data_IF_130789628327
#
_entry.id   IF_130789628327
#
_cell.length_a   1.000
_cell.length_b   1.000
_cell.length_c   1.000
_cell.angle_alpha   90.00
_cell.angle_beta   90.00
_cell.angle_gamma   90.00
#
_symmetry.space_group_name_H-M   'P 1'
#
loop_
_entity.id
_entity.type
_entity.pdbx_description
1 polymer ?
#
# COMPACT_ATOMS: atom_id res chain seq x y z
N UNK A 1 -34.34 -15.64 -7.40
CA UNK A 1 -35.98 -15.01 -7.09
C UNK A 1 -35.76 -14.66 -9.16
N UNK A 2 -36.31 -14.95 -9.67
CA UNK A 2 -37.40 -14.73 -10.42
C UNK A 2 -37.29 -13.57 -11.58
N UNK A 3 -37.33 -13.72 -12.61
CA UNK A 3 -38.43 -14.77 -13.82
C UNK A 3 -38.50 -14.46 -14.99
N UNK A 4 -38.74 -15.82 -15.78
CA UNK A 4 -39.02 -16.27 -16.95
C UNK A 4 -39.74 -15.16 -17.73
N UNK A 5 -40.04 -15.67 -19.31
CA UNK A 5 -39.70 -16.86 -20.30
C UNK A 5 -39.41 -16.19 -21.88
N UNK A 6 -39.24 -16.71 -22.51
CA UNK A 6 -39.87 -16.40 -24.67
C UNK A 6 -40.46 -17.79 -24.27
N UNK A 7 -41.61 -17.62 -24.83
CA UNK A 7 -42.20 -18.22 -25.79
C UNK A 7 -42.21 -17.79 -27.57
N UNK A 8 -42.23 -18.48 -28.30
CA UNK A 8 -43.10 -19.87 -28.75
C UNK A 8 -42.71 -20.05 -30.51
N UNK A 9 -42.54 -21.39 -30.64
CA UNK A 9 -41.87 -22.50 -31.29
C UNK A 9 -43.02 -21.77 -32.44
N UNK A 10 -43.23 -22.39 -34.34
CA UNK A 10 -42.98 -23.68 -34.68
C UNK A 10 -42.40 -23.72 -36.07
N UNK A 11 -41.36 -24.27 -36.74
CA UNK A 11 -40.85 -24.71 -37.95
C UNK A 11 -41.66 -25.04 -39.13
N UNK A 12 -41.24 -24.69 -40.69
CA UNK A 12 -41.13 -25.71 -41.83
C UNK A 12 -42.57 -25.81 -42.73
N UNK A 13 -42.38 -25.20 -43.70
CA UNK A 13 -42.73 -26.16 -44.85
C UNK A 13 -42.82 -25.21 -46.10
N UNK A 14 -42.02 -25.79 -47.54
CA UNK A 14 -42.48 -26.04 -48.53
C UNK A 14 -42.61 -24.93 -49.60
N UNK A 15 -41.93 -24.97 -50.85
CA UNK A 15 -42.12 -24.34 -51.73
C UNK A 15 -43.47 -25.17 -52.60
N UNK A 16 -44.58 -24.15 -53.01
CA UNK A 16 -45.05 -24.17 -54.34
C UNK A 16 -45.56 -23.15 -55.22
N UNK A 17 -45.14 -22.30 -55.98
CA UNK A 17 -45.86 -21.97 -57.24
C UNK A 17 -47.21 -22.29 -57.94
N UNK A 18 -47.90 -21.55 -57.91
CA UNK A 18 -48.86 -21.80 -58.99
C UNK A 18 -49.80 -20.24 -59.65
N UNK A 19 -49.02 -20.56 -60.87
CA UNK A 19 -50.25 -19.30 -61.68
C UNK A 19 -49.86 -20.00 -62.97
N UNK A 20 -51.08 -20.65 -63.83
CA UNK A 20 -51.39 -21.21 -64.52
C UNK A 20 -52.29 -19.90 -65.05
N UNK A 21 -52.57 -19.94 -66.65
CA UNK A 21 -52.94 -20.81 -67.50
C UNK A 21 -52.07 -20.84 -68.95
N UNK A 22 -51.79 -22.33 -69.59
CA UNK A 22 -51.14 -21.83 -71.18
C UNK A 22 -52.23 -23.08 -70.68
N UNK A 23 -53.10 -22.77 -72.14
CA UNK A 23 -53.83 -23.44 -73.95
C UNK A 23 -53.49 -22.79 -74.80
N UNK A 24 -53.61 -23.36 -76.01
CA UNK A 24 -53.03 -24.75 -76.33
C UNK A 24 -51.82 -24.85 -77.62
N UNK A 25 -51.14 -25.66 -77.39
CA UNK A 25 -50.54 -26.16 -78.79
C UNK A 25 -51.06 -27.58 -79.50
N UNK A 26 -51.72 -27.61 -79.95
CA UNK A 26 -51.63 -28.54 -81.09
C UNK A 26 -51.58 -29.99 -80.73
N UNK A 27 -52.53 -31.20 -80.98
CA UNK A 27 -52.52 -31.57 -82.14
C UNK A 27 -53.50 -33.32 -82.22
N UNK A 28 -54.81 -33.55 -83.76
CA UNK A 28 -55.21 -34.80 -83.90
C UNK A 28 -55.98 -35.58 -83.77
N UNK A 29 -56.87 -35.55 -84.28
CA UNK A 29 -57.62 -36.90 -85.02
C UNK A 29 -58.76 -36.43 -85.82
N UNK A 30 -58.71 -36.31 -87.29
CA UNK A 30 -59.49 -37.43 -87.84
C UNK A 30 -60.72 -37.06 -87.64
N UNK A 31 -61.89 -36.13 -88.89
CA UNK A 31 -62.75 -36.50 -89.31
C UNK A 31 -63.31 -36.17 -90.62
N UNK A 32 -62.82 -36.76 -91.72
CA UNK A 32 -63.59 -36.79 -92.84
C UNK A 32 -64.52 -36.87 -93.51
N UNK A 33 -65.53 -36.04 -93.08
CA UNK A 33 -66.65 -36.15 -93.52
C UNK A 33 -66.98 -35.30 -94.67
N UNK A 34 -67.34 -35.95 -95.85
CA UNK A 34 -67.44 -35.44 -97.28
C UNK A 34 -67.82 -34.22 -97.73
N UNK A 35 -67.62 -33.70 -98.07
CA UNK A 35 -67.64 -32.14 -98.47
C UNK A 35 -67.11 -31.86 -100.04
N UNK A 36 -67.80 -32.48 -101.44
CA UNK A 36 -66.98 -32.14 -102.60
C UNK A 36 -66.83 -30.34 -102.88
N UNK A 37 -65.86 -29.91 -101.96
CA UNK A 37 -65.96 -28.77 -102.66
C UNK A 37 -65.01 -28.53 -104.29
N UNK A 38 -65.73 -28.14 -105.26
CA UNK A 38 -65.73 -27.76 -106.21
C UNK A 38 -64.32 -26.77 -105.86
N UNK A 39 -63.21 -26.95 -106.25
CA UNK A 39 -62.17 -26.01 -105.95
C UNK A 39 -62.22 -25.15 -107.39
N UNK A 40 -63.21 -24.27 -107.78
CA UNK A 40 -62.52 -23.09 -108.84
C UNK A 40 -60.92 -22.87 -108.44
N UNK A 41 -60.32 -22.93 -109.62
CA UNK A 41 -59.14 -22.41 -109.60
C UNK A 41 -59.44 -20.78 -109.46
N UNK A 42 -58.56 -20.45 -108.28
CA UNK A 42 -57.94 -18.86 -108.27
C UNK A 42 -57.17 -18.46 -109.45
N UNK A 43 -57.58 -17.42 -110.13
CA UNK A 43 -56.60 -16.51 -111.38
C UNK A 43 -55.57 -16.66 -110.28
N UNK A 44 -54.11 -17.41 -111.02
CA UNK A 44 -52.96 -16.98 -110.45
C UNK A 44 -53.23 -14.96 -110.57
N UNK A 45 -53.59 -14.41 -109.96
CA UNK A 45 -53.54 -12.68 -109.84
C UNK A 45 -52.37 -13.27 -108.61
N UNK A 46 -51.54 -12.32 -109.50
CA UNK A 46 -50.25 -11.83 -108.72
C UNK A 46 -50.40 -10.66 -108.15
N UNK A 47 -51.32 -10.24 -108.48
CA UNK A 47 -51.19 -8.67 -107.22
C UNK A 47 -52.41 -9.41 -106.46
N UNK A 48 -53.35 -10.24 -105.94
CA UNK A 48 -53.48 -10.35 -104.40
C UNK A 48 -52.46 -11.57 -103.50
N UNK A 49 -51.89 -11.81 -104.44
CA UNK A 49 -50.48 -12.24 -103.58
C UNK A 49 -49.36 -11.58 -103.04
N UNK A 50 -49.03 -10.45 -104.02
CA UNK A 50 -48.46 -9.34 -103.77
C UNK A 50 -48.77 -8.43 -103.01
N UNK A 51 -50.47 -8.13 -102.79
CA UNK A 51 -51.02 -7.63 -101.86
C UNK A 51 -51.20 -8.43 -99.85
N UNK A 52 -51.11 -9.01 -100.39
CA UNK A 52 -50.93 -10.05 -98.75
C UNK A 52 -49.30 -10.39 -98.42
N UNK A 53 -48.76 -10.64 -99.30
CA UNK A 53 -46.80 -10.11 -98.64
C UNK A 53 -46.91 -8.86 -98.26
N UNK A 54 -47.45 -8.36 -98.87
CA UNK A 54 -46.55 -6.51 -98.86
C UNK A 54 -47.56 -6.33 -97.12
N UNK A 55 -48.85 -6.85 -97.30
CA UNK A 55 -49.34 -6.51 -95.60
C UNK A 55 -48.85 -7.80 -94.47
N UNK A 56 -48.49 -8.46 -94.79
CA UNK A 56 -47.80 -9.36 -94.16
C UNK A 56 -46.53 -8.87 -93.48
N UNK A 57 -45.19 -8.43 -94.85
CA UNK A 57 -44.32 -7.55 -94.53
C UNK A 57 -44.42 -6.06 -93.97
N UNK A 58 -45.61 -5.21 -93.61
CA UNK A 58 -45.88 -4.33 -92.97
C UNK A 58 -46.58 -4.44 -91.78
N UNK A 59 -47.33 -5.84 -91.55
CA UNK A 59 -47.31 -6.05 -89.99
C UNK A 59 -45.99 -6.65 -89.37
N UNK A 60 -45.33 -7.27 -90.27
CA UNK A 60 -43.88 -7.58 -89.21
C UNK A 60 -42.81 -6.78 -89.16
N UNK A 61 -42.98 -5.99 -89.95
CA UNK A 61 -42.40 -4.92 -89.84
C UNK A 61 -42.79 -3.66 -88.55
N UNK A 62 -44.43 -3.62 -88.59
CA UNK A 62 -44.98 -2.91 -87.51
C UNK A 62 -44.69 -4.13 -86.02
N UNK A 63 -44.70 -5.34 -86.05
CA UNK A 63 -44.47 -5.95 -85.08
C UNK A 63 -43.02 -6.07 -84.67
N UNK A 64 -41.83 -5.50 -85.06
CA UNK A 64 -40.27 -5.59 -85.17
C UNK A 64 -40.39 -4.41 -84.55
N UNK A 65 -40.98 -2.96 -85.26
CA UNK A 65 -40.87 -1.70 -84.51
C UNK A 65 -41.32 -1.80 -82.87
N UNK A 66 -42.43 -2.45 -82.75
CA UNK A 66 -43.03 -2.64 -81.25
C UNK A 66 -41.86 -3.76 -80.64
N UNK A 67 -41.83 -4.44 -80.97
CA UNK A 67 -40.84 -5.16 -79.99
C UNK A 67 -39.31 -4.56 -79.86
N UNK A 68 -38.38 -3.83 -80.79
CA UNK A 68 -37.44 -2.70 -79.95
C UNK A 68 -37.73 -1.58 -79.57
N UNK A 69 -39.52 -1.21 -79.61
CA UNK A 69 -39.64 -0.18 -78.65
C UNK A 69 -39.86 -0.63 -77.23
N UNK A 70 -40.29 -1.57 -77.35
CA UNK A 70 -40.92 -2.57 -75.71
C UNK A 70 -39.58 -2.90 -75.08
N UNK A 71 -38.81 -3.29 -75.98
CA UNK A 71 -37.14 -3.53 -75.87
C UNK A 71 -36.60 -2.64 -74.98
N UNK A 72 -36.41 -1.30 -75.58
CA UNK A 72 -35.71 -0.51 -75.19
C UNK A 72 -36.89 -0.07 -74.03
N UNK A 73 -37.68 0.36 -74.01
CA UNK A 73 -39.06 0.86 -72.71
C UNK A 73 -38.55 -0.15 -71.45
N UNK A 74 -38.45 -1.53 -71.61
CA UNK A 74 -38.13 -2.52 -70.64
C UNK A 74 -36.41 -1.86 -70.26
N UNK A 75 -35.52 -2.06 -70.68
CA UNK A 75 -34.19 -2.03 -70.67
C UNK A 75 -33.90 -0.50 -69.66
N UNK A 76 -34.53 0.54 -70.42
CA UNK A 76 -34.35 2.14 -69.88
C UNK A 76 -35.35 1.74 -68.24
N UNK A 77 -36.55 1.14 -68.06
CA UNK A 77 -37.24 0.98 -66.87
C UNK A 77 -36.19 0.09 -65.87
N UNK A 78 -35.64 -1.06 -66.39
CA UNK A 78 -34.91 -1.79 -65.14
C UNK A 78 -33.43 -0.89 -65.00
N UNK A 79 -33.12 -0.19 -65.99
CA UNK A 79 -32.00 0.84 -65.80
C UNK A 79 -32.44 1.62 -64.63
N UNK A 80 -33.36 2.19 -65.01
CA UNK A 80 -33.88 3.56 -64.03
C UNK A 80 -33.73 2.62 -62.87
N UNK A 81 -34.88 1.76 -62.35
CA UNK A 81 -35.18 1.26 -61.31
C UNK A 81 -34.09 0.97 -60.38
N UNK A 82 -32.70 -0.09 -61.38
CA UNK A 82 -31.32 -0.39 -60.64
C UNK A 82 -30.32 0.78 -60.00
N UNK A 83 -30.30 1.84 -61.00
CA UNK A 83 -29.62 3.01 -60.65
C UNK A 83 -30.54 3.24 -59.79
N UNK A 84 -31.73 4.04 -59.67
CA UNK A 84 -32.51 4.91 -58.39
C UNK A 84 -32.11 3.99 -56.93
N UNK A 85 -31.84 2.46 -56.97
CA UNK A 85 -31.87 1.56 -55.91
C UNK A 85 -30.35 1.38 -55.44
N UNK A 86 -29.19 1.77 -56.29
CA UNK A 86 -28.15 1.98 -56.11
C UNK A 86 -27.42 3.10 -55.88
N UNK A 87 -28.04 4.09 -56.19
CA UNK A 87 -27.73 5.55 -55.81
C UNK A 87 -28.27 5.73 -53.77
N UNK A 88 -29.75 5.12 -53.76
CA UNK A 88 -30.56 5.60 -52.39
C UNK A 88 -29.15 4.06 -51.56
N UNK A 89 -28.76 3.54 -51.52
CA UNK A 89 -28.49 1.96 -51.02
C UNK A 89 -26.60 2.77 -50.81
N UNK A 90 -25.80 3.43 -51.61
CA UNK A 90 -24.94 3.88 -51.55
C UNK A 90 -25.32 5.21 -50.88
N UNK A 91 -25.72 6.01 -50.81
CA UNK A 91 -26.02 7.33 -49.84
C UNK A 91 -26.37 6.83 -48.79
N UNK A 92 -27.32 5.47 -48.41
CA UNK A 92 -27.35 5.13 -46.82
C UNK A 92 -25.92 4.72 -46.46
N UNK A 93 -25.06 3.63 -46.93
CA UNK A 93 -23.71 3.15 -46.60
C UNK A 93 -22.95 4.80 -46.30
N UNK A 94 -22.82 5.45 -46.98
CA UNK A 94 -22.11 7.04 -47.32
C UNK A 94 -22.73 7.56 -46.10
N UNK A 95 -23.90 7.55 -45.65
CA UNK A 95 -24.51 8.18 -44.04
C UNK A 95 -23.61 7.45 -43.02
N UNK A 96 -23.96 6.16 -42.99
CA UNK A 96 -23.91 5.41 -42.28
C UNK A 96 -22.02 5.46 -41.73
N UNK A 97 -21.37 5.51 -42.83
CA UNK A 97 -19.83 5.25 -42.37
C UNK A 97 -19.35 6.40 -42.09
N UNK A 98 -19.84 7.68 -42.62
CA UNK A 98 -19.48 9.30 -42.24
C UNK A 98 -19.92 9.36 -40.58
N UNK A 99 -20.98 8.77 -40.39
CA UNK A 99 -22.31 9.14 -38.22
C UNK A 99 -20.47 8.33 -37.86
N UNK A 100 -20.29 6.82 -38.14
CA UNK A 100 -19.22 5.90 -37.30
C UNK A 100 -18.20 6.97 -37.59
N UNK A 101 -17.72 7.48 -38.14
CA UNK A 101 -16.27 7.71 -38.31
C UNK A 101 -16.52 9.14 -37.51
N UNK A 102 -17.52 9.83 -37.32
CA UNK A 102 -17.99 10.95 -36.52
C UNK A 102 -17.55 10.80 -35.32
N UNK A 103 -18.15 9.44 -34.86
CA UNK A 103 -18.46 8.95 -33.52
C UNK A 103 -17.23 8.54 -32.65
N UNK A 104 -16.06 8.15 -33.87
CA UNK A 104 -14.97 7.32 -33.65
C UNK A 104 -13.90 8.91 -33.06
N UNK A 105 -14.28 9.79 -33.85
CA UNK A 105 -13.48 10.92 -33.81
C UNK A 105 -13.93 11.78 -32.52
N UNK A 106 -14.87 11.18 -32.21
CA UNK A 106 -15.43 12.43 -30.60
C UNK A 106 -15.12 11.78 -29.56
N UNK A 107 -14.58 10.00 -29.48
CA UNK A 107 -14.19 9.01 -28.99
C UNK A 107 -13.16 9.70 -29.01
N UNK A 108 -11.81 9.24 -29.73
CA UNK A 108 -10.81 9.37 -30.17
C UNK A 108 -10.13 11.23 -28.98
N UNK A 109 -11.02 12.16 -29.62
CA UNK A 109 -10.80 13.48 -28.63
C UNK A 109 -11.12 13.17 -27.28
N UNK A 110 -12.15 12.07 -27.05
CA UNK A 110 -12.41 12.30 -25.73
C UNK A 110 -10.95 11.20 -24.78
N UNK A 111 -10.51 10.25 -25.57
CA UNK A 111 -9.29 9.66 -25.08
C UNK A 111 -8.51 10.36 -25.32
N UNK A 112 -8.29 11.52 -26.06
CA UNK A 112 -6.73 12.18 -26.12
C UNK A 112 -6.80 13.52 -24.57
N UNK A 113 -8.13 13.82 -24.00
CA UNK A 113 -7.89 14.80 -23.19
C UNK A 113 -7.96 13.66 -22.06
N UNK A 114 -8.34 12.48 -21.69
CA UNK A 114 -8.22 11.55 -20.63
C UNK A 114 -6.87 11.47 -20.43
N UNK A 115 -5.78 10.97 -21.42
CA UNK A 115 -4.88 10.78 -21.61
C UNK A 115 -4.03 11.67 -21.01
N UNK A 116 -4.42 13.35 -21.64
CA UNK A 116 -3.77 14.49 -20.82
C UNK A 116 -4.19 14.36 -19.31
N UNK A 117 -4.98 14.32 -19.08
CA UNK A 117 -5.47 15.01 -17.58
C UNK A 117 -4.89 13.52 -16.97
N UNK A 118 -4.42 12.25 -17.27
CA UNK A 118 -3.59 11.30 -16.81
C UNK A 118 -2.27 11.57 -16.62
N UNK A 119 -2.34 12.34 -17.33
CA UNK A 119 -0.37 12.23 -17.27
C UNK A 119 -0.48 13.79 -16.30
N UNK A 120 -0.81 14.82 -16.45
CA UNK A 120 -0.59 15.38 -15.90
C UNK A 120 -0.87 15.25 -14.02
N UNK A 121 -1.96 14.74 -14.17
CA UNK A 121 -1.84 13.45 -12.37
C UNK A 121 -0.77 13.31 -11.98
N UNK A 122 0.21 11.89 -13.12
CA UNK A 122 0.83 11.56 -12.94
C UNK A 122 2.11 12.08 -12.65
N UNK A 123 2.48 13.23 -13.39
CA UNK A 123 3.57 14.45 -12.55
C UNK A 123 3.63 14.48 -11.28
N UNK A 124 1.78 14.53 -10.96
CA UNK A 124 1.85 15.74 -9.99
C UNK A 124 2.03 14.39 -8.91
N UNK A 125 1.49 13.09 -9.19
CA UNK A 125 2.11 12.26 -8.11
C UNK A 125 3.73 11.96 -8.27
N UNK A 126 4.34 11.80 -8.93
CA UNK A 126 5.59 12.04 -9.23
C UNK A 126 6.46 12.91 -8.40
N UNK A 127 6.05 14.46 -8.38
CA UNK A 127 6.82 15.53 -7.45
C UNK A 127 5.76 14.83 -5.97
N UNK A 128 4.78 14.78 -5.47
CA UNK A 128 4.46 14.25 -4.01
C UNK A 128 4.97 13.47 -3.57
N UNK A 129 5.20 12.37 -4.27
CA UNK A 129 6.32 11.51 -3.98
C UNK A 129 7.41 11.63 -3.72
N UNK A 130 8.36 12.60 -4.73
CA UNK A 130 9.70 13.08 -4.43
C UNK A 130 9.69 13.46 -3.00
N UNK A 131 8.79 14.40 -3.07
CA UNK A 131 8.90 15.46 -1.90
C UNK A 131 8.56 14.74 -0.18
N UNK A 132 7.42 13.61 -0.17
CA UNK A 132 7.80 12.69 0.76
C UNK A 132 8.58 11.62 0.88
N UNK A 133 9.50 11.48 0.32
CA UNK A 133 10.60 10.83 0.37
C UNK A 133 11.70 11.68 1.06
N UNK A 134 12.17 12.63 0.07
CA UNK A 134 12.74 13.61 1.02
C UNK A 134 12.21 13.99 2.40
N UNK A 135 11.33 14.18 2.75
CA UNK A 135 10.65 14.46 4.60
C UNK A 135 11.01 13.37 5.05
N UNK A 136 10.78 11.89 4.13
CA UNK A 136 11.39 10.83 5.30
C UNK A 136 12.30 10.61 6.13
N UNK A 137 12.77 10.85 4.87
CA UNK A 137 14.80 10.86 5.44
C UNK A 137 15.55 11.72 5.97
N UNK A 138 14.61 13.13 6.19
CA UNK A 138 14.82 14.29 6.55
C UNK A 138 14.58 13.72 7.77
N UNK A 139 13.40 12.92 8.68
CA UNK A 139 12.70 12.32 9.70
C UNK A 139 13.71 11.38 10.39
N UNK A 140 14.48 10.45 9.40
CA UNK A 140 15.22 9.78 9.72
C UNK A 140 16.44 10.06 10.53
N UNK A 141 17.19 11.36 10.06
CA UNK A 141 18.37 11.93 10.32
C UNK A 141 17.46 12.69 11.38
N UNK A 142 16.50 13.45 11.77
CA UNK A 142 16.42 14.18 13.04
C UNK A 142 15.95 13.24 14.25
N UNK A 143 15.35 12.23 13.92
CA UNK A 143 15.21 10.92 14.76
C UNK A 143 16.87 10.32 15.62
N UNK A 144 17.05 10.27 14.94
CA UNK A 144 19.17 9.73 15.07
C UNK A 144 19.75 11.03 15.56
N UNK A 145 19.64 12.35 15.35
CA UNK A 145 19.95 13.42 16.07
C UNK A 145 19.28 13.59 17.55
N UNK A 146 18.12 13.51 18.07
CA UNK A 146 17.86 13.58 18.69
C UNK A 146 18.11 12.69 19.60
N UNK A 147 18.06 11.06 19.73
CA UNK A 147 18.75 9.84 20.10
C UNK A 147 20.72 10.31 20.34
N UNK A 148 21.30 11.26 19.58
CA UNK A 148 22.58 10.90 19.89
C UNK A 148 22.54 12.00 21.23
N UNK A 149 21.79 13.26 21.01
CA UNK A 149 21.82 14.52 21.93
C UNK A 149 21.02 13.45 23.19
N UNK A 150 19.80 12.96 23.49
CA UNK A 150 19.47 12.28 24.35
C UNK A 150 20.62 11.37 25.67
N UNK A 151 21.38 10.58 24.35
CA UNK A 151 22.42 10.11 25.19
C UNK A 151 23.81 10.84 25.60
N UNK A 152 24.24 12.01 24.57
CA UNK A 152 24.63 13.44 25.42
C UNK A 152 24.31 13.65 26.73
N UNK A 153 22.97 14.20 26.48
CA UNK A 153 22.39 14.85 27.70
C UNK A 153 22.56 13.39 28.94
N UNK A 154 21.99 12.36 29.07
CA UNK A 154 22.44 10.97 29.79
C UNK A 154 24.07 11.18 30.70
N UNK A 155 24.98 11.03 29.68
CA UNK A 155 26.71 10.83 30.03
C UNK A 155 26.44 12.01 30.84
N UNK A 156 25.95 13.96 30.35
CA UNK A 156 26.31 14.51 31.59
C UNK A 156 25.59 14.39 32.60
N UNK A 157 24.73 14.00 32.70
CA UNK A 157 23.62 13.75 33.69
C UNK A 157 24.42 13.06 34.73
N UNK A 158 24.54 11.69 34.05
CA UNK A 158 25.93 11.01 34.63
C UNK A 158 27.01 11.85 35.21
N UNK A 159 27.75 12.34 34.77
CA UNK A 159 29.34 13.09 34.93
C UNK A 159 28.92 14.04 35.69
N UNK A 160 27.43 15.04 36.54
CA UNK A 160 27.21 15.41 37.12
C UNK A 160 27.33 15.09 38.46
N UNK A 161 27.04 13.55 38.73
CA UNK A 161 26.71 12.79 39.91
C UNK A 161 28.33 11.69 40.46
N UNK A 162 29.38 12.13 39.21
CA UNK A 162 30.98 11.36 39.97
C UNK A 162 31.13 12.01 40.99
N UNK A 163 30.69 13.01 41.91
CA UNK A 163 31.31 13.32 42.88
C UNK A 163 30.10 13.08 44.25
N UNK A 164 29.31 12.26 43.78
CA UNK A 164 28.31 12.23 44.84
C UNK A 164 28.76 10.55 44.92
N UNK A 165 27.64 10.43 46.47
CA UNK A 165 27.31 8.84 46.68
C UNK A 165 25.92 8.97 47.71
N UNK A 166 25.22 7.44 47.08
CA UNK A 166 24.17 7.51 47.85
C UNK A 166 24.03 6.90 48.96
N UNK A 167 23.34 6.96 50.16
CA UNK A 167 23.25 6.25 51.07
C UNK A 167 21.93 5.57 51.11
N UNK A 168 22.09 4.46 50.90
CA UNK A 168 20.50 4.10 51.12
C UNK A 168 19.76 3.05 52.77
N UNK A 169 18.77 3.42 52.93
CA UNK A 169 18.48 2.72 54.23
C UNK A 169 18.73 3.42 55.47
N UNK A 170 19.35 4.23 55.84
CA UNK A 170 19.40 4.97 56.73
C UNK A 170 18.44 5.51 57.66
N UNK A 171 17.82 5.13 58.56
CA UNK A 171 16.93 5.90 59.22
C UNK A 171 17.10 7.07 59.05
N UNK A 172 15.15 7.87 59.65
CA UNK A 172 14.88 9.34 59.75
C UNK A 172 15.06 9.34 60.79
N UNK A 173 15.56 10.99 61.35
CA UNK A 173 15.32 11.19 62.61
C UNK A 173 14.98 12.28 62.86
N UNK A 174 14.28 13.45 63.02
CA UNK A 174 13.97 14.61 63.15
C UNK A 174 15.17 15.19 64.06
N UNK A 175 15.63 15.80 63.21
CA UNK A 175 17.26 17.22 63.48
C UNK A 175 18.03 16.56 63.68
N UNK A 176 18.27 15.50 62.59
CA UNK A 176 19.61 14.34 62.10
C UNK A 176 21.12 15.46 61.78
N UNK A 177 21.75 15.56 62.17
CA UNK A 177 23.03 16.01 61.72
C UNK A 177 23.73 15.00 60.68
N UNK A 178 23.38 15.40 59.26
CA UNK A 178 23.86 14.28 58.31
C UNK A 178 25.75 14.01 57.97
N UNK A 179 26.07 15.24 58.36
CA UNK A 179 27.42 15.53 58.17
C UNK A 179 28.10 14.21 59.61
N UNK A 180 27.74 14.89 60.87
CA UNK A 180 28.26 14.27 61.68
C UNK A 180 27.69 12.24 61.47
N UNK A 181 27.09 12.12 61.12
CA UNK A 181 26.33 10.56 60.36
C UNK A 181 28.03 10.55 59.65
N UNK A 182 28.16 10.75 58.30
CA UNK A 182 28.80 10.64 57.34
C UNK A 182 29.96 10.50 57.67
N UNK A 183 30.94 11.53 59.24
CA UNK A 183 31.93 11.21 59.72
C UNK A 183 32.48 9.87 60.51
N UNK A 184 31.13 9.69 61.04
CA UNK A 184 31.18 8.35 62.18
C UNK A 184 31.25 7.40 60.84
N UNK A 185 30.58 7.06 59.40
CA UNK A 185 30.51 6.63 58.65
C UNK A 185 31.88 6.00 58.42
N UNK A 186 32.64 7.12 58.12
CA UNK A 186 34.36 7.48 57.38
C UNK A 186 35.07 6.57 58.44
N UNK A 187 34.38 6.61 59.69
CA UNK A 187 35.27 6.25 61.01
C UNK A 187 35.23 4.47 60.95
N UNK A 188 33.54 4.07 60.82
CA UNK A 188 33.56 2.68 60.81
C UNK A 188 34.02 2.23 59.78
N UNK A 189 34.08 2.54 58.59
CA UNK A 189 34.51 2.00 56.68
C UNK A 189 36.26 2.40 56.88
N UNK A 190 36.88 2.56 58.18
CA UNK A 190 38.13 3.09 58.51
C UNK A 190 38.59 4.19 57.63
N UNK A 191 38.02 4.67 56.65
CA UNK A 191 38.32 5.96 55.40
C UNK A 191 37.84 7.17 56.31
N UNK A 192 38.42 8.03 57.49
CA UNK A 192 38.02 9.18 58.17
C UNK A 192 37.85 10.06 57.19
N UNK A 193 36.47 10.81 56.89
CA UNK A 193 36.22 11.86 56.18
C UNK A 193 36.09 13.20 56.82
N UNK A 194 36.91 13.90 56.35
CA UNK A 194 36.60 15.53 57.38
C UNK A 194 35.54 16.47 56.48
N UNK A 195 34.72 17.61 57.06
CA UNK A 195 33.64 18.67 56.94
C UNK A 195 34.08 19.14 55.59
N UNK A 196 35.28 19.40 55.77
CA UNK A 196 35.91 19.97 54.27
C UNK A 196 35.83 18.90 52.99
N UNK A 197 35.95 18.10 53.22
CA UNK A 197 36.20 17.37 52.42
C UNK A 197 34.07 16.51 51.43
N UNK A 198 33.59 17.72 52.28
CA UNK A 198 31.83 17.04 52.55
C UNK A 198 31.34 18.43 51.55
N UNK A 199 31.23 18.62 49.84
CA UNK A 199 30.41 19.86 49.95
C UNK A 199 28.95 20.44 49.94
N UNK A 200 28.19 18.66 49.97
CA UNK A 200 26.74 19.11 50.71
C UNK A 200 26.60 17.73 50.79
N UNK A 201 25.17 17.82 51.98
CA UNK A 201 24.58 16.42 51.98
C UNK A 201 23.28 16.51 52.30
N UNK A 202 22.40 15.95 51.96
CA UNK A 202 20.69 16.15 51.97
C UNK A 202 19.67 15.26 51.49
N UNK A 203 18.76 14.44 52.22
CA UNK A 203 17.91 13.74 51.97
C UNK A 203 17.03 13.92 50.68
N UNK A 204 17.01 12.89 49.52
CA UNK A 204 15.90 13.05 48.51
C UNK A 204 15.21 12.24 48.50
N UNK A 205 13.73 12.88 48.34
CA UNK A 205 12.43 12.42 48.29
C UNK A 205 12.27 11.28 47.46
N UNK A 206 11.42 10.14 47.88
CA UNK A 206 11.49 8.93 46.95
C UNK A 206 10.44 9.49 45.57
N UNK A 207 10.68 8.73 44.85
CA UNK A 207 9.63 9.30 43.31
C UNK A 207 8.02 9.35 43.53
N UNK A 208 8.19 7.72 44.03
CA UNK A 208 6.58 6.71 44.91
C UNK A 208 6.40 7.93 46.33
N UNK A 209 5.64 8.75 46.57
CA UNK A 209 5.46 9.61 47.47
C UNK A 209 4.65 8.13 49.15
N UNK A 210 4.24 6.81 48.20
CA UNK A 210 3.60 6.00 49.16
C UNK A 210 4.61 4.87 49.55
N UNK A 211 5.90 5.62 49.38
CA UNK A 211 7.17 4.62 49.79
C UNK A 211 7.40 5.19 51.36
N UNK A 212 7.37 3.39 52.02
CA UNK A 212 7.19 4.11 53.27
C UNK A 212 9.02 3.62 53.86
N UNK A 213 9.43 3.37 53.01
CA UNK A 213 11.27 3.33 53.06
C UNK A 213 11.54 4.78 53.34
N UNK A 214 12.99 4.58 54.16
CA UNK A 214 13.93 5.72 54.77
C UNK A 214 14.34 6.24 53.74
N UNK A 215 14.08 7.98 53.13
CA UNK A 215 15.08 8.94 52.40
C UNK A 215 16.08 8.55 51.87
N UNK A 216 16.59 8.44 51.11
CA UNK A 216 18.12 8.45 50.67
C UNK A 216 18.91 9.67 50.87
N UNK A 217 20.22 9.42 50.99
CA UNK A 217 21.28 10.61 51.82
C UNK A 217 22.20 10.58 50.58
N UNK A 218 21.77 11.86 49.93
CA UNK A 218 22.95 11.86 48.78
C UNK A 218 24.32 12.88 49.22
N UNK A 219 25.44 12.33 49.05
CA UNK A 219 26.58 13.21 49.40
C UNK A 219 27.04 13.88 48.39
N UNK A 220 27.65 15.01 48.38
CA UNK A 220 28.93 15.39 47.52
C UNK A 220 29.72 15.71 47.50
N UNK A 221 30.96 15.14 47.41
CA UNK A 221 32.43 15.31 47.98
C UNK A 221 32.96 16.24 47.13
N UNK A 222 34.31 17.03 47.97
CA UNK A 222 35.07 17.55 47.21
C UNK A 222 35.60 17.30 45.75
N UNK A 223 36.30 16.30 46.18
CA UNK A 223 37.07 15.12 44.95
C UNK A 223 36.42 13.96 44.55
N UNK A 224 36.55 13.69 43.30
CA UNK A 224 36.50 11.82 42.74
C UNK A 224 36.89 10.98 43.25
N UNK A 225 38.38 11.24 44.10
CA UNK A 225 39.12 10.29 44.66
C UNK A 225 38.56 10.08 45.65
N UNK A 226 38.29 10.95 46.91
CA UNK A 226 37.65 10.82 48.19
C UNK A 226 36.44 10.33 48.16
N UNK A 227 35.68 10.03 46.54
CA UNK A 227 34.45 9.36 46.79
C UNK A 227 34.29 8.30 46.36
N UNK A 228 35.80 7.82 45.56
CA UNK A 228 35.91 6.41 45.31
C UNK A 228 36.59 5.85 46.71
N UNK A 229 37.07 5.82 46.69
CA UNK A 229 37.67 5.40 48.04
C UNK A 229 36.78 5.34 49.39
N UNK A 230 36.17 6.31 49.22
CA UNK A 230 35.03 6.31 50.25
C UNK A 230 33.76 4.61 50.23
N UNK A 231 33.59 4.83 48.99
CA UNK A 231 32.99 3.61 48.25
C UNK A 231 33.60 2.34 48.22
N UNK A 232 34.53 1.62 48.10
CA UNK A 232 36.06 1.15 48.04
C UNK A 232 35.89 0.59 49.28
N UNK A 233 36.35 1.52 50.61
CA UNK A 233 36.19 1.38 52.02
C UNK A 233 34.83 0.92 52.90
N UNK A 234 33.56 1.48 52.45
CA UNK A 234 32.44 0.70 52.61
C UNK A 234 32.59 -0.18 52.14
N UNK A 235 32.22 -1.14 50.90
CA UNK A 235 32.60 -2.88 50.06
C UNK A 235 33.41 -3.30 51.06
N UNK A 236 34.51 -2.72 50.88
CA UNK A 236 35.55 -3.93 51.84
C UNK A 236 35.19 -4.04 53.82
N UNK A 237 34.51 -2.98 53.97
CA UNK A 237 33.85 -2.98 55.41
C UNK A 237 32.75 -4.43 55.34
N UNK A 238 32.26 -4.88 54.67
CA UNK A 238 31.88 -6.48 54.60
C UNK A 238 30.23 -5.91 55.90
N UNK A 239 29.87 -4.71 55.28
CA UNK A 239 28.26 -4.25 56.16
C UNK A 239 28.23 -3.05 56.67
N UNK A 240 27.65 -2.09 56.60
CA UNK A 240 27.30 -0.89 57.88
C UNK A 240 26.39 -1.46 58.04
N UNK A 241 25.95 -0.96 59.39
CA UNK A 241 24.68 -1.47 60.39
C UNK A 241 24.58 -0.02 61.23
N UNK A 242 22.74 0.37 61.31
CA UNK A 242 23.10 1.43 62.22
C UNK A 242 22.94 1.71 63.28
N UNK A 243 23.03 0.95 64.01
CA UNK A 243 23.62 0.91 65.20
C UNK A 243 25.19 1.54 65.56
N UNK A 244 26.00 1.16 64.47
CA UNK A 244 27.38 1.04 64.76
C UNK A 244 27.33 3.23 64.09
N UNK A 245 26.37 3.68 63.89
CA UNK A 245 26.01 4.83 63.47
C UNK A 245 25.75 6.05 64.45
N UNK A 246 25.51 5.37 65.86
CA UNK A 246 25.05 5.86 66.85
C UNK A 246 23.68 6.48 66.68
N UNK A 247 22.55 5.83 65.66
CA UNK A 247 21.16 5.75 65.36
C UNK A 247 20.86 4.92 66.07
N UNK A 248 19.91 5.20 67.38
CA UNK A 248 18.86 4.72 68.04
C UNK A 248 18.54 4.28 67.34
N UNK A 249 17.37 2.97 67.81
CA UNK A 249 16.33 2.27 67.25
C UNK A 249 16.36 1.03 66.81
N UNK A 250 15.85 0.15 66.02
CA UNK A 250 15.73 -1.00 64.91
C UNK A 250 17.40 -1.24 64.25
N UNK A 251 18.10 -2.08 64.02
CA UNK A 251 18.92 -1.99 63.64
C UNK A 251 18.66 -2.55 62.18
N UNK A 252 19.09 -1.97 61.29
CA UNK A 252 19.18 -1.54 60.12
C UNK A 252 20.11 -1.78 59.40
N UNK A 253 20.43 -2.65 57.41
CA UNK A 253 21.56 -2.48 56.96
C UNK A 253 21.80 -1.64 56.32
N UNK A 254 22.76 -0.18 56.34
CA UNK A 254 22.78 0.83 55.26
C UNK A 254 23.76 0.33 54.36
N UNK A 255 23.43 1.05 53.14
CA UNK A 255 24.19 0.82 51.65
C UNK A 255 25.17 2.20 51.37
N UNK A 256 26.10 1.59 50.97
CA UNK A 256 27.04 3.12 50.48
C UNK A 256 27.07 2.45 48.75
N UNK A 257 26.41 3.22 47.88
CA UNK A 257 26.35 3.33 46.55
C UNK A 257 26.91 4.56 45.67
N UNK A 258 27.16 4.33 44.47
CA UNK A 258 27.26 4.93 43.39
C UNK A 258 26.04 5.87 43.22
N UNK A 259 26.21 7.34 43.35
CA UNK A 259 25.05 8.06 42.65
C UNK A 259 24.86 7.58 40.83
N UNK A 260 23.27 6.77 40.71
CA UNK A 260 22.99 7.13 39.64
C UNK A 260 22.23 7.72 38.87
N UNK A 261 22.15 7.84 37.37
CA UNK A 261 20.44 8.43 37.07
C UNK A 261 19.76 7.45 37.23
N UNK A 262 18.52 8.08 36.99
CA UNK A 262 17.65 7.13 36.76
C UNK A 262 17.41 5.74 35.51
N UNK A 263 18.33 6.15 34.47
CA UNK A 263 18.23 5.19 33.23
C UNK A 263 19.34 4.30 33.90
N UNK A 264 20.56 4.81 34.05
CA UNK A 264 21.25 3.88 35.31
C UNK A 264 21.22 2.72 36.40
N UNK A 265 20.00 3.45 36.89
CA UNK A 265 19.47 2.25 38.04
C UNK A 265 18.81 1.58 37.28
N UNK A 266 17.98 1.94 36.60
CA UNK A 266 16.96 0.54 35.47
C UNK A 266 17.81 -0.23 35.20
N UNK A 267 18.93 0.24 33.79
CA UNK A 267 19.82 -0.37 33.28
C UNK A 267 20.72 -1.37 34.31
N UNK A 268 21.24 -1.18 35.23
CA UNK A 268 22.00 -2.08 36.52
C UNK A 268 20.39 -3.38 36.81
N UNK A 269 19.58 -2.66 37.28
CA UNK A 269 18.22 -3.52 37.76
C UNK A 269 18.41 -4.64 36.23
N UNK A 270 17.90 -4.16 35.30
CA UNK A 270 18.03 -4.94 34.26
C UNK A 270 18.49 -6.02 33.34
N UNK A 271 20.22 -5.21 34.26
CA UNK A 271 21.24 -6.22 33.72
C UNK A 271 21.48 -7.26 34.60
N UNK A 272 20.94 -7.18 35.91
CA UNK A 272 21.05 -7.78 36.87
C UNK A 272 20.07 -9.26 37.00
N UNK A 273 18.89 -8.61 36.45
CA UNK A 273 17.87 -9.89 36.38
C UNK A 273 18.35 -10.84 35.21
N UNK A 274 18.96 -10.48 33.71
CA UNK A 274 19.34 -10.76 32.90
C UNK A 274 21.13 -12.07 33.28
N UNK A 275 21.45 -11.43 33.82
CA UNK A 275 22.62 -11.98 34.25
C UNK A 275 22.48 -13.18 35.35
N UNK A 276 21.56 -13.03 36.02
CA UNK A 276 21.17 -14.28 36.89
C UNK A 276 20.38 -15.16 36.11
N UNK A 277 19.94 -14.80 35.05
CA UNK A 277 18.81 -16.01 34.70
C UNK A 277 20.32 -16.61 33.52
N UNK A 278 21.05 -15.99 33.20
CA UNK A 278 22.21 -16.50 32.41
C UNK A 278 23.52 -17.19 32.90
N UNK A 279 23.50 -16.70 34.50
CA UNK A 279 24.33 -17.61 35.13
C UNK A 279 25.87 -16.77 35.15
N UNK A 280 26.08 -15.15 35.19
CA UNK A 280 26.87 -14.73 35.07
C UNK A 280 27.51 -14.18 36.77
N UNK A 281 28.33 -14.52 37.58
CA UNK A 281 28.91 -14.56 38.47
C UNK A 281 28.93 -13.29 39.27
N UNK A 282 29.05 -11.86 37.86
CA UNK A 282 29.71 -10.82 38.56
C UNK A 282 28.78 -9.91 37.84
N UNK A 283 28.52 -9.14 38.30
CA UNK A 283 27.29 -7.66 38.15
C UNK A 283 27.41 -6.58 38.76
N UNK A 284 28.41 -5.90 38.34
CA UNK A 284 28.61 -4.63 39.53
C UNK A 284 28.93 -2.87 38.74
N UNK A 285 28.85 -1.96 39.49
CA UNK A 285 28.90 -0.87 38.70
C UNK A 285 30.19 0.05 39.19
N UNK A 286 30.95 0.47 38.26
CA UNK A 286 32.27 1.18 38.30
C UNK A 286 32.17 2.56 37.53
N UNK A 287 32.76 3.61 38.29
CA UNK A 287 32.05 5.01 37.49
C UNK A 287 31.05 5.32 36.74
N UNK A 288 29.81 5.12 37.33
CA UNK A 288 28.64 5.12 36.50
C UNK A 288 28.17 4.17 35.65
N UNK A 289 29.30 3.22 35.30
CA UNK A 289 28.99 2.62 34.35
C UNK A 289 28.51 1.06 34.78
N UNK A 290 28.00 0.44 34.67
CA UNK A 290 27.33 -1.33 34.39
C UNK A 290 28.53 -1.85 34.30
N UNK A 291 28.97 -2.96 34.70
CA UNK A 291 29.76 -4.30 34.28
C UNK A 291 29.59 -5.40 34.70
N UNK A 292 29.55 -6.00 33.81
CA UNK A 292 29.52 -7.80 34.21
C UNK A 292 30.58 -8.68 33.69
N UNK A 293 30.36 -9.69 34.43
CA UNK A 293 31.56 -10.51 33.97
C UNK A 293 31.23 -12.48 34.10
N UNK A 294 31.10 -13.14 33.37
CA UNK A 294 30.57 -14.13 33.56
C UNK A 294 30.92 -15.12 34.32
N UNK A 295 32.05 -15.42 34.60
CA UNK A 295 32.90 -16.26 35.28
C UNK A 295 34.51 -15.51 35.42
N UNK A 296 35.24 -16.25 36.48
CA UNK A 296 36.70 -15.35 36.89
C UNK A 296 37.72 -15.37 35.89
N UNK A 297 37.40 -15.95 34.57
CA UNK A 297 38.50 -15.90 33.35
C UNK A 297 37.92 -14.88 32.41
N UNK A 298 36.53 -15.27 32.34
CA UNK A 298 35.29 -14.06 31.46
C UNK A 298 36.05 -13.21 31.32
N UNK A 299 36.22 -12.51 30.11
CA UNK A 299 36.37 -10.93 29.91
C UNK A 299 35.43 -10.00 30.73
N UNK A 300 35.91 -8.52 30.81
CA UNK A 300 34.61 -7.79 31.76
C UNK A 300 33.86 -7.34 30.37
N UNK A 301 32.58 -7.24 30.67
CA UNK A 301 32.00 -6.52 29.94
C UNK A 301 30.90 -4.91 30.18
N UNK A 302 30.79 -4.13 29.46
CA UNK A 302 30.61 -3.03 30.25
C UNK A 302 29.17 -2.93 29.36
N UNK A 303 28.07 -2.49 29.97
CA UNK A 303 26.54 -2.78 29.97
C UNK A 303 26.52 -0.81 29.36
N UNK A 304 26.08 -0.56 28.55
CA UNK A 304 25.88 1.15 28.38
C UNK A 304 24.30 1.58 27.81
N UNK A 305 23.97 0.32 27.47
CA UNK A 305 22.22 0.63 26.46
C UNK A 305 21.40 -0.99 27.01
N UNK A 306 20.55 -0.97 26.74
CA UNK A 306 19.64 -1.54 26.83
C UNK A 306 19.68 -2.88 25.83
N UNK A 307 20.23 -2.22 24.64
CA UNK A 307 20.73 -3.57 23.73
C UNK A 307 21.69 -3.95 24.30
N UNK A 308 23.08 -3.77 24.46
CA UNK A 308 24.19 -4.15 25.48
C UNK A 308 23.35 -5.91 26.21
N UNK A 309 22.40 -5.82 26.27
CA UNK A 309 21.65 -6.67 27.71
C UNK A 309 21.75 -7.61 26.79
N UNK A 310 21.09 -7.91 25.21
CA UNK A 310 21.32 -8.77 24.24
C UNK A 310 22.87 -9.74 23.83
N UNK A 311 23.64 -9.03 24.59
CA UNK A 311 25.32 -10.07 24.24
C UNK A 311 24.83 -10.51 25.76
N UNK A 312 24.07 -10.85 27.07
CA UNK A 312 24.34 -11.59 27.78
C UNK A 312 23.31 -12.68 28.00
N UNK A 313 23.95 -13.83 27.09
CA UNK A 313 23.32 -15.48 27.09
C UNK A 313 23.83 -16.40 27.65
N UNK A 314 23.53 -17.57 27.18
CA UNK A 314 24.02 -18.56 27.79
C UNK A 314 25.48 -19.12 26.91
#
# INVERSE_FOLDING_TARGET
MQRTPPLTTPPSQKLKYSSNPELPETCGADDNTFVSLRKRKQPDDKIVKAVLEFVEQKINDQLSSWKLQLDITIAESIRNSIDTVIDRELKKISATISNSFKELGDRLDTIDKSLSYTMERQDSIETRLTQVESQLRSNDDVTSQINLLQDKIDAMEQQARLYNVEIANLPERRDENLLSIIEKIGCVIKHPVSKSDIVSAHRVPHFDKKCSRPKNVIIKFTTKIIRDNFITAARANKGLKSDQLAVPGTIHNVYVNEHLTAKNKQLFRLCRQQATKHNYKFTWIKHGTVLVRQTETSPIFAVRSEQDLKKIKS
#
